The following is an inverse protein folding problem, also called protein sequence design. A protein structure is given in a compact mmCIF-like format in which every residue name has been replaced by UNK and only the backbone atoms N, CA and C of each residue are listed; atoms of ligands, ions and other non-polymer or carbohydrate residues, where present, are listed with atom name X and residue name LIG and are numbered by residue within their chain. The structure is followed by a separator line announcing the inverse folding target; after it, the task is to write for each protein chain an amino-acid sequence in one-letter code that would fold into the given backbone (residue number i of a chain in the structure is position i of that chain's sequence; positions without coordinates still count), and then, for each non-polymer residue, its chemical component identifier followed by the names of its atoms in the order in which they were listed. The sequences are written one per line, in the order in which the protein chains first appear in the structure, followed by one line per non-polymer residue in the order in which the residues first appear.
data_IF_729414302567
#
_entry.id   IF_729414302567
#
_cell.length_a   1.000
_cell.length_b   1.000
_cell.length_c   1.000
_cell.angle_alpha   90.00
_cell.angle_beta   90.00
_cell.angle_gamma   90.00
#
_symmetry.space_group_name_H-M   'P 1'
#
loop_
_entity.id
_entity.type
_entity.pdbx_description
1 polymer ?
#
# COMPACT_ATOMS: atom_id res chain seq x y z
N UNK A 1 -2.96 -14.90 -20.01
CA UNK A 1 -3.98 -14.13 -18.94
C UNK A 1 -2.44 -13.43 -18.20
N UNK A 2 -3.09 -11.74 -18.32
CA UNK A 2 -2.14 -10.98 -18.10
C UNK A 2 -1.58 -11.01 -16.45
N UNK A 3 -0.88 -10.86 -15.68
CA UNK A 3 -1.32 -10.52 -14.45
C UNK A 3 -0.62 -8.91 -14.56
N UNK A 4 -2.39 -8.29 -14.48
CA UNK A 4 -2.48 -7.07 -14.23
C UNK A 4 -2.20 -7.09 -12.82
N UNK A 5 -0.89 -5.89 -12.80
CA UNK A 5 -0.76 -5.42 -11.21
C UNK A 5 -1.92 -4.80 -11.38
N UNK A 6 -2.85 -5.06 -10.35
CA UNK A 6 -3.91 -4.46 -9.84
C UNK A 6 -4.05 -3.31 -9.22
N UNK A 7 -2.83 -3.23 -8.09
CA UNK A 7 -2.61 -2.03 -7.29
C UNK A 7 -1.57 -1.30 -7.95
N UNK A 8 -1.11 0.05 -7.57
CA UNK A 8 -0.23 1.16 -7.84
C UNK A 8 0.38 1.81 -6.57
N UNK A 9 1.69 1.81 -6.09
CA UNK A 9 2.17 2.36 -4.75
C UNK A 9 2.17 3.75 -5.46
N UNK A 10 1.43 5.30 -4.32
CA UNK A 10 1.87 6.39 -5.05
C UNK A 10 2.81 6.83 -4.12
N UNK A 11 2.52 7.06 -2.81
CA UNK A 11 3.48 7.58 -1.60
C UNK A 11 3.13 6.69 -0.20
N UNK A 12 3.87 7.24 0.63
CA UNK A 12 3.81 6.67 2.18
C UNK A 12 3.60 8.28 3.25
N UNK A 13 3.28 8.58 3.91
CA UNK A 13 3.18 9.80 5.09
C UNK A 13 3.61 8.76 6.45
N UNK A 14 4.33 9.67 6.97
CA UNK A 14 5.07 9.08 8.24
C UNK A 14 3.60 9.80 9.20
N UNK A 15 3.04 8.97 9.73
CA UNK A 15 1.86 9.51 11.15
C UNK A 15 1.90 8.99 12.05
N UNK A 16 1.49 9.86 13.44
CA UNK A 16 1.76 9.10 14.51
C UNK A 16 1.61 7.59 14.91
N UNK A 17 0.88 6.73 14.22
CA UNK A 17 0.44 5.53 14.25
C UNK A 17 1.10 4.61 13.37
N UNK A 18 1.93 5.57 13.34
CA UNK A 18 2.66 4.13 12.04
C UNK A 18 3.00 4.83 10.51
N UNK A 19 2.28 4.38 9.84
CA UNK A 19 2.72 4.69 8.09
C UNK A 19 1.71 4.73 7.62
N UNK A 20 0.95 5.62 6.94
CA UNK A 20 -0.43 5.88 6.22
C UNK A 20 0.17 5.37 4.40
N UNK A 21 -0.49 4.41 3.96
CA UNK A 21 0.24 4.10 2.76
C UNK A 21 -1.32 4.38 1.57
N UNK A 22 -0.54 5.07 0.82
CA UNK A 22 -1.53 5.56 -0.69
C UNK A 22 -1.27 4.78 -1.42
N UNK A 23 -2.03 3.82 -2.20
CA UNK A 23 -2.19 3.38 -3.49
C UNK A 23 -3.19 3.84 -4.35
N UNK A 24 -3.07 3.53 -5.56
CA UNK A 24 -4.33 3.23 -6.85
C UNK A 24 -4.76 2.00 -7.26
N UNK A 25 -6.13 1.85 -6.70
CA UNK A 25 -6.37 0.56 -7.38
C UNK A 25 -6.81 0.97 -9.10
N UNK A 26 -6.28 0.27 -9.72
CA UNK A 26 -6.29 0.59 -11.02
C UNK A 26 -7.60 -0.25 -11.81
N UNK A 27 -8.50 -1.17 -11.10
CA UNK A 27 -9.43 -2.02 -11.03
C UNK A 27 -10.80 -1.01 -11.42
N UNK A 28 -10.90 -0.47 -9.75
CA UNK A 28 -11.81 0.48 -9.43
C UNK A 28 -11.28 1.84 -10.20
N UNK A 29 -10.11 2.55 -10.36
CA UNK A 29 -9.83 3.59 -10.63
C UNK A 29 -9.85 4.85 -9.53
N UNK A 30 -9.82 4.29 -8.34
CA UNK A 30 -9.81 4.89 -7.26
C UNK A 30 -8.66 5.09 -6.16
N UNK A 31 -8.41 6.56 -5.39
CA UNK A 31 -7.23 6.39 -4.70
C UNK A 31 -7.49 5.67 -2.95
N UNK A 32 -7.05 4.43 -2.70
CA UNK A 32 -7.20 3.87 -1.70
C UNK A 32 -6.47 4.54 -0.25
N UNK A 33 -6.28 4.88 0.75
CA UNK A 33 -5.63 5.41 1.79
C UNK A 33 -5.80 4.52 2.99
N UNK A 34 -4.83 3.75 3.67
CA UNK A 34 -4.97 3.73 5.27
C UNK A 34 -3.30 3.26 5.71
N UNK A 35 -3.96 3.04 6.93
CA UNK A 35 -2.87 2.97 7.87
C UNK A 35 -2.06 2.00 8.05
N UNK A 36 -0.74 1.23 7.80
CA UNK A 36 -0.24 0.10 7.64
C UNK A 36 -0.12 -1.27 8.82
N UNK A 37 -0.03 -0.24 10.07
CA UNK A 37 -0.06 -1.12 11.09
C UNK A 37 -1.30 -1.39 11.49
N UNK A 38 -2.44 -0.96 11.16
CA UNK A 38 -3.46 -1.17 11.57
C UNK A 38 -3.81 -2.64 10.36
N UNK A 39 -3.52 -2.23 8.88
CA UNK A 39 -3.90 -3.39 8.33
C UNK A 39 -2.98 -4.62 8.77
N UNK A 40 -1.49 -4.59 9.29
CA UNK A 40 -1.18 -5.67 9.61
C UNK A 40 -2.02 -6.89 10.73
N UNK A 41 -2.53 -6.20 11.51
CA UNK A 41 -3.44 -6.50 12.71
C UNK A 41 -5.19 -6.80 12.37
N UNK A 42 -5.47 -6.62 10.98
CA UNK A 42 -6.91 -7.31 10.86
C UNK A 42 -6.74 -8.06 10.00
N UNK A 43 -7.80 -8.95 10.27
CA UNK A 43 -7.70 -10.66 10.00
C UNK A 43 -7.55 -10.50 8.53
N UNK A 44 -6.76 -11.59 7.59
CA UNK A 44 -6.50 -11.32 6.01
C UNK A 44 -7.82 -11.45 5.57
N UNK A 45 -8.88 -11.79 5.49
CA UNK A 45 -10.61 -12.25 5.11
C UNK A 45 -11.03 -10.82 5.02
N UNK A 46 -10.91 -9.91 5.85
CA UNK A 46 -11.62 -8.14 5.68
C UNK A 46 -10.32 -7.12 5.01
N UNK A 47 -8.82 -7.44 4.94
CA UNK A 47 -8.36 -6.76 3.99
C UNK A 47 -8.31 -7.59 2.95
N UNK A 48 -8.81 -7.46 1.72
CA UNK A 48 -8.65 -8.35 0.54
C UNK A 48 -7.46 -8.99 0.03
N UNK A 49 -6.86 -10.19 -0.06
CA UNK A 49 -5.75 -11.10 0.30
C UNK A 49 -4.75 -10.07 -1.16
N UNK A 50 -5.28 -10.33 -2.34
CA UNK A 50 -4.28 -9.06 -3.33
C UNK A 50 -4.15 -8.11 -2.96
N UNK A 51 -4.39 -7.56 -2.07
CA UNK A 51 -4.02 -5.97 -1.32
C UNK A 51 -2.95 -6.15 -0.77
N UNK A 52 -3.32 -7.07 0.20
CA UNK A 52 -2.58 -8.05 1.39
C UNK A 52 -0.77 -8.55 0.86
N UNK A 53 -1.19 -9.10 -0.06
CA UNK A 53 0.28 -9.72 -1.02
C UNK A 53 0.57 -8.49 -1.54
N UNK A 54 0.34 -7.64 -2.31
CA UNK A 54 0.39 -6.42 -2.69
C UNK A 54 1.75 -6.00 -2.18
N UNK A 55 0.94 -5.26 -0.47
CA UNK A 55 1.85 -4.63 0.26
C UNK A 55 3.08 -5.41 1.11
N UNK A 56 2.63 -6.36 1.59
CA UNK A 56 3.72 -7.72 2.32
C UNK A 56 5.24 -7.82 0.89
N UNK A 57 4.75 -7.89 -0.38
CA UNK A 57 5.57 -7.60 -1.31
C UNK A 57 6.52 -6.40 -1.08
N UNK A 58 6.40 -5.72 -0.57
CA UNK A 58 6.63 -3.84 -0.19
C UNK A 58 6.74 -3.59 0.93
N UNK A 59 6.63 -4.61 1.95
CA UNK A 59 6.91 -3.90 3.20
C UNK A 59 8.35 -3.29 3.85
N UNK A 60 9.55 -4.22 3.31
CA UNK A 60 10.61 -3.56 3.26
C UNK A 60 10.79 -2.12 2.77
N UNK A 61 10.09 -1.98 1.86
CA UNK A 61 10.24 -0.60 1.01
C UNK A 61 9.52 0.52 1.42
N UNK A 62 8.42 0.27 2.25
CA UNK A 62 7.31 0.94 3.17
C UNK A 62 8.12 1.22 4.56
N UNK A 63 8.49 0.15 5.24
CA UNK A 63 9.31 0.76 5.96
C UNK A 63 10.32 1.09 6.79
N UNK A 64 11.26 1.06 5.19
CA UNK A 64 12.67 2.14 5.12
C UNK A 64 12.36 3.47 4.73
N UNK A 65 10.85 3.78 4.12
CA UNK A 65 10.41 4.82 3.89
C UNK A 65 10.30 5.42 2.59
N UNK A 66 10.66 4.46 1.17
CA UNK A 66 11.27 4.65 -0.51
C UNK A 66 9.98 5.31 -0.82
N UNK A 67 8.75 5.69 -0.42
CA UNK A 67 7.43 6.49 -0.59
C UNK A 67 7.48 7.43 -0.29
N UNK A 68 7.87 7.66 1.22
CA UNK A 68 7.72 9.64 1.91
C UNK A 68 8.40 10.31 1.33
N UNK A 69 8.88 9.93 -0.23
CA UNK A 69 9.32 11.90 -0.94
C UNK A 69 8.07 12.50 -1.93
N UNK A 70 8.22 13.50 -1.23
CA UNK A 70 7.46 14.65 -2.13
C UNK A 70 7.21 14.46 -3.89
N UNK A 71 7.75 13.53 -4.43
CA UNK A 71 7.88 13.62 -5.64
C UNK A 71 8.28 12.38 -6.19
N UNK A 72 7.77 11.73 -7.44
CA UNK A 72 8.86 10.63 -8.27
C UNK A 72 9.80 9.36 -7.51
N UNK A 73 8.54 8.38 -7.73
CA UNK A 73 9.07 7.14 -7.80
C UNK A 73 9.13 7.07 -9.49
N UNK A 74 10.06 6.70 -10.04
CA UNK A 74 10.80 6.89 -11.57
C UNK A 74 10.51 5.52 -11.95
#
# INVERSE_FOLDING_TARGET
MTNLIRYKMLSTEQVTEGRRIHVFDMQHQQKLSFNYELLKRTPKDYAGEELTEFLQKRELKIDNGFYDDRGHAS
#
